data_IF_439603356781
#
_entry.id   IF_439603356781
#
_cell.length_a   1.000
_cell.length_b   1.000
_cell.length_c   1.000
_cell.angle_alpha   90.00
_cell.angle_beta   90.00
_cell.angle_gamma   90.00
#
_symmetry.space_group_name_H-M   'P 1'
#
loop_
_entity.id
_entity.type
_entity.pdbx_description
1 polymer ?
#
# COMPACT_ATOMS: atom_id res chain seq x y z
N UNK A 1 0.04 -9.36 2.90
CA UNK A 1 0.30 -9.26 1.21
C UNK A 1 -0.39 -10.54 0.58
N UNK A 2 -1.87 -10.23 0.28
CA UNK A 2 -2.75 -10.84 -0.16
C UNK A 2 -2.01 -10.95 -1.39
N UNK A 3 -3.10 -12.01 -2.42
CA UNK A 3 -3.47 -12.39 -3.88
C UNK A 3 -4.16 -10.96 -4.90
N UNK A 4 -3.24 -10.49 -5.57
CA UNK A 4 -3.74 -9.35 -6.54
C UNK A 4 -5.00 -9.71 -7.00
N UNK A 5 -6.14 -8.56 -6.99
CA UNK A 5 -7.45 -8.83 -7.77
C UNK A 5 -8.52 -8.46 -6.83
N UNK A 6 -9.51 -9.73 -6.51
CA UNK A 6 -10.81 -9.62 -5.70
C UNK A 6 -10.10 -9.80 -4.34
N UNK A 7 -9.33 -10.92 -3.84
CA UNK A 7 -9.07 -10.88 -2.54
C UNK A 7 -8.49 -9.92 -1.80
N UNK A 8 -7.89 -8.43 -2.99
CA UNK A 8 -7.51 -7.27 -2.30
C UNK A 8 -8.47 -6.60 -2.05
N UNK A 9 -9.23 -6.55 -2.73
CA UNK A 9 -10.53 -5.65 -2.59
C UNK A 9 -11.33 -6.30 -1.48
N UNK A 10 -11.45 -7.15 -1.35
CA UNK A 10 -12.63 -7.85 -0.39
C UNK A 10 -11.85 -7.67 1.05
N UNK A 11 -10.46 -7.59 1.36
CA UNK A 11 -9.38 -7.01 2.37
C UNK A 11 -10.10 -5.71 2.57
N UNK A 12 -9.87 -5.13 1.72
CA UNK A 12 -10.25 -3.51 1.97
C UNK A 12 -11.29 -3.26 2.66
N UNK A 13 -12.30 -3.91 1.71
CA UNK A 13 -13.63 -3.70 2.19
C UNK A 13 -14.27 -4.58 3.76
N UNK A 14 -13.34 -5.39 4.37
CA UNK A 14 -13.57 -5.80 5.44
C UNK A 14 -12.49 -4.57 6.55
N UNK A 15 -11.41 -4.11 5.94
CA UNK A 15 -10.94 -3.43 7.34
C UNK A 15 -11.85 -1.50 6.69
N UNK A 16 -12.27 -1.28 5.81
CA UNK A 16 -13.09 0.13 6.08
C UNK A 16 -13.60 0.48 6.85
N UNK A 17 -14.72 -0.55 7.42
CA UNK A 17 -15.51 0.10 8.98
C UNK A 17 -14.57 0.52 10.08
N UNK A 18 -13.79 -0.12 9.92
CA UNK A 18 -12.82 -0.05 11.08
C UNK A 18 -11.96 0.61 11.09
N UNK A 19 -11.58 1.82 10.12
CA UNK A 19 -10.27 2.52 9.70
C UNK A 19 -11.30 4.14 10.04
N UNK A 20 -10.37 5.10 10.90
CA UNK A 20 -10.84 6.36 11.19
C UNK A 20 -9.83 7.42 9.67
N UNK A 21 -10.46 8.55 9.84
CA UNK A 21 -9.88 9.62 9.13
C UNK A 21 -8.16 10.18 9.25
N UNK A 22 -7.58 9.82 8.08
CA UNK A 22 -5.97 9.77 8.66
C UNK A 22 -5.08 8.43 8.06
N UNK A 23 -6.40 7.49 8.54
CA UNK A 23 -5.72 5.59 8.75
C UNK A 23 -4.89 5.84 7.19
N UNK A 24 -3.68 4.86 7.44
CA UNK A 24 -2.98 4.76 5.82
C UNK A 24 -2.99 3.32 5.50
N UNK A 25 -3.67 2.89 4.47
CA UNK A 25 -3.80 1.42 4.02
C UNK A 25 -2.50 1.63 3.08
N UNK A 26 -2.28 -0.17 2.99
CA UNK A 26 -0.58 0.07 2.07
C UNK A 26 -0.98 -1.14 1.81
N UNK A 27 -1.35 -1.14 0.21
CA UNK A 27 -1.38 -1.94 -0.78
C UNK A 27 -0.01 -2.63 -1.59
N UNK A 28 0.79 -3.39 -0.61
CA UNK A 28 2.13 -4.17 -1.37
C UNK A 28 2.00 -5.21 -2.62
N UNK A 29 1.06 -5.65 -2.60
CA UNK A 29 0.53 -6.70 -3.68
C UNK A 29 1.23 -6.30 -4.89
N UNK A 30 1.33 -6.75 -6.06
CA UNK A 30 1.64 -6.97 -7.08
C UNK A 30 0.50 -6.35 -8.05
N UNK A 31 -0.60 -5.68 -7.65
CA UNK A 31 -1.65 -4.66 -8.58
C UNK A 31 -1.65 -4.45 -9.61
N UNK A 32 -3.05 -4.34 -10.63
CA UNK A 32 -2.55 -3.34 -11.90
C UNK A 32 -2.45 -1.62 -11.60
N UNK A 33 -1.77 -1.25 -12.09
CA UNK A 33 -1.95 0.07 -11.98
C UNK A 33 -3.39 0.78 -11.69
N UNK A 34 -4.13 0.36 -13.29
CA UNK A 34 -5.86 1.24 -12.37
C UNK A 34 -6.51 1.13 -11.41
N UNK A 35 -6.18 -0.37 -10.49
CA UNK A 35 -6.85 -1.06 -9.60
C UNK A 35 -6.63 -0.05 -8.41
N UNK A 36 -4.91 0.68 -8.43
CA UNK A 36 -4.55 1.06 -7.53
C UNK A 36 -4.73 2.66 -7.70
N UNK A 37 -5.39 2.79 -8.61
CA UNK A 37 -5.97 4.48 -8.99
C UNK A 37 -7.58 4.36 -8.39
N UNK A 38 -8.03 3.38 -8.66
CA UNK A 38 -9.73 2.96 -8.27
C UNK A 38 -9.65 3.05 -6.67
N UNK A 39 -8.91 2.34 -5.91
CA UNK A 39 -8.82 2.08 -4.55
C UNK A 39 -8.48 3.12 -3.75
N UNK A 40 -7.29 4.27 -4.77
CA UNK A 40 -6.49 5.47 -3.96
C UNK A 40 -7.91 6.33 -4.12
N UNK A 41 -9.03 6.98 -4.89
CA UNK A 41 -10.06 7.08 -4.94
C UNK A 41 -11.29 6.98 -4.08
N UNK A 42 -11.33 5.70 -4.38
CA UNK A 42 -12.41 5.51 -3.24
C UNK A 42 -12.27 5.55 -1.69
N UNK A 43 -10.92 5.15 -1.29
CA UNK A 43 -10.34 5.48 0.23
C UNK A 43 -9.99 7.06 0.12
N UNK A 44 -10.04 7.91 -0.37
CA UNK A 44 -9.86 9.46 -0.20
C UNK A 44 -10.99 9.39 0.11
N UNK A 45 -11.98 9.58 -0.56
CA UNK A 45 -13.28 9.89 -0.66
C UNK A 45 -13.72 9.94 1.03
N UNK A 46 -12.96 8.73 1.58
CA UNK A 46 -13.81 8.25 2.96
C UNK A 46 -12.48 9.27 3.80
N UNK A 47 -11.77 9.65 3.29
CA UNK A 47 -10.95 10.09 4.28
C UNK A 47 -9.05 9.05 4.72
N UNK A 48 -9.50 8.07 4.58
CA UNK A 48 -8.49 7.38 4.46
C UNK A 48 -7.18 7.54 3.17
N UNK A 49 -6.24 7.37 3.65
CA UNK A 49 -4.90 7.63 2.46
C UNK A 49 -4.50 6.19 2.07
N UNK A 50 -4.34 5.98 0.86
CA UNK A 50 -3.48 4.53 0.16
C UNK A 50 -2.82 5.13 -0.32
N UNK A 51 -1.50 3.95 -0.54
CA UNK A 51 -0.37 3.67 -0.71
C UNK A 51 -0.60 2.42 -1.79
N UNK A 52 -0.50 2.49 -2.89
CA UNK A 52 -0.03 1.40 -3.64
C UNK A 52 1.50 1.56 -3.94
N UNK A 53 1.96 0.33 -3.40
CA UNK A 53 3.46 0.23 -3.11
C UNK A 53 4.11 -1.06 -4.10
N UNK A 54 4.92 -1.14 -4.89
CA UNK A 54 5.66 -2.27 -5.88
C UNK A 54 6.91 -2.92 -5.01
N UNK A 55 7.02 -4.19 -4.31
CA UNK A 55 7.57 -4.90 -3.42
C UNK A 55 8.85 -5.78 -4.55
N UNK A 56 9.91 -5.70 -4.54
CA UNK A 56 10.80 -6.35 -5.09
C UNK A 56 11.99 -7.29 -5.12
N UNK A 57 12.55 -7.97 -5.26
CA UNK A 57 13.75 -8.55 -4.08
C UNK A 57 13.39 -10.87 -4.17
N UNK A 58 12.36 -10.97 -4.48
CA UNK A 58 12.29 -12.34 -3.95
C UNK A 58 11.73 -12.47 -2.80
N UNK A 59 11.72 -13.74 -2.04
CA UNK A 59 11.74 -13.80 -0.92
C UNK A 59 12.95 -13.24 0.26
N UNK A 60 14.06 -13.94 -0.50
CA UNK A 60 15.31 -13.40 -0.03
C UNK A 60 15.34 -11.74 0.34
N UNK A 61 15.31 -10.99 -1.07
CA UNK A 61 15.11 -9.59 -0.74
C UNK A 61 14.07 -9.31 0.10
N UNK A 62 13.02 -10.12 0.43
CA UNK A 62 12.07 -9.36 1.40
C UNK A 62 11.94 -9.32 2.89
N UNK A 63 13.25 -10.29 2.52
CA UNK A 63 13.75 -10.26 4.33
C UNK A 63 14.64 -9.30 4.92
N UNK A 64 15.81 -9.47 3.64
CA UNK A 64 17.13 -8.42 3.44
C UNK A 64 17.21 -7.01 3.39
N UNK A 65 16.09 -6.88 2.67
CA UNK A 65 16.21 -5.46 2.35
C UNK A 65 15.54 -5.31 0.89
N UNK A 66 14.32 -5.24 0.19
CA UNK A 66 13.57 -5.56 -1.57
C UNK A 66 13.81 -3.52 -1.83
N UNK A 67 13.51 -3.93 -3.12
CA UNK A 67 13.40 -2.22 -3.59
C UNK A 67 11.70 -1.87 -3.06
N UNK A 68 11.64 -0.87 -3.31
CA UNK A 68 10.16 -0.45 -2.71
C UNK A 68 9.79 1.11 -3.50
N UNK A 69 8.97 0.96 -3.84
CA UNK A 69 8.03 1.60 -5.24
C UNK A 69 6.88 2.33 -5.01
N UNK A 70 6.90 3.27 -3.90
CA UNK A 70 5.52 3.73 -3.32
C UNK A 70 4.81 4.43 -4.46
N UNK A 71 3.45 4.97 -4.13
CA UNK A 71 2.86 5.59 -4.63
C UNK A 71 1.48 5.87 -4.22
N UNK A 72 1.15 6.91 -4.47
CA UNK A 72 -0.25 7.59 -3.31
C UNK A 72 0.00 8.91 -3.19
N UNK A 73 -0.90 9.63 -1.54
CA UNK A 73 -1.03 11.10 -1.34
C UNK A 73 0.57 11.13 -0.72
N UNK A 74 0.72 12.40 -0.64
CA UNK A 74 2.46 12.58 -0.40
C UNK A 74 2.49 13.19 1.10
N UNK A 75 1.10 13.19 1.73
CA UNK A 75 1.61 13.26 2.90
C UNK A 75 1.70 11.62 3.81
N UNK A 76 0.28 10.36 3.04
CA UNK A 76 0.18 9.46 3.66
C UNK A 76 2.04 8.88 3.09
N UNK A 77 2.90 9.01 2.22
CA UNK A 77 3.69 8.55 1.99
C UNK A 77 5.31 9.20 2.74
N UNK A 78 4.70 10.75 3.10
CA UNK A 78 5.87 11.32 4.52
C UNK A 78 5.59 10.94 5.68
N UNK A 79 5.05 10.07 6.18
CA UNK A 79 4.68 9.46 7.34
C UNK A 79 5.26 7.71 7.44
N UNK A 80 5.33 7.31 5.86
CA UNK A 80 5.40 5.86 5.92
C UNK A 80 6.86 5.85 5.34
N UNK A 81 7.61 6.67 4.97
CA UNK A 81 9.14 6.71 4.30
C UNK A 81 10.03 6.49 5.27
N UNK A 82 9.89 6.83 6.50
CA UNK A 82 10.81 6.28 7.96
C UNK A 82 11.02 4.82 7.47
N UNK A 83 10.08 4.18 7.72
CA UNK A 83 9.98 2.54 7.73
C UNK A 83 10.31 2.41 6.40
N UNK A 84 9.94 2.58 5.07
CA UNK A 84 10.21 1.99 3.90
C UNK A 84 11.47 2.19 3.60
N UNK A 85 11.88 3.25 4.03
CA UNK A 85 13.67 3.37 3.80
C UNK A 85 14.29 2.80 5.20
N UNK A 86 13.95 1.97 5.90
CA UNK A 86 14.51 1.62 6.89
C UNK A 86 14.58 0.05 6.39
N UNK A 87 13.71 -0.25 6.09
CA UNK A 87 13.59 -1.88 5.23
C UNK A 87 14.20 -2.08 3.83
N UNK A 88 14.21 -1.08 3.23
CA UNK A 88 14.68 -1.21 1.42
C UNK A 88 16.10 -1.46 1.89
N UNK A 89 16.83 -2.03 0.35
CA UNK A 89 18.23 -1.96 0.51
C UNK A 89 18.47 -0.73 -0.06
N UNK A 90 20.04 -0.70 0.38
CA UNK A 90 20.57 0.33 0.46
C UNK A 90 21.76 0.76 -0.52
#
# INVERSE_FOLDING_TARGET
>A
MVKAGEATDATINELKPLLQKGDILIDGGNAFFPDTRRRNQELSELGIHFIGTGVSGGEEGALTGPSIMPGGQREAYELVAPILTAISAK
#
